data_IF_486898732479
#
_entry.id   IF_486898732479
#
_cell.length_a   1.000
_cell.length_b   1.000
_cell.length_c   1.000
_cell.angle_alpha   90.00
_cell.angle_beta   90.00
_cell.angle_gamma   90.00
#
_symmetry.space_group_name_H-M   'P 1'
#
loop_
_entity.id
_entity.type
_entity.pdbx_description
1 polymer ?
#
# COMPACT_ATOMS: atom_id res chain seq x y z
N UNK A 1 -20.55 13.21 -7.69
CA UNK A 1 -20.71 12.09 -6.87
C UNK A 1 -20.92 12.03 -5.54
N UNK A 2 -21.68 11.15 -5.03
CA UNK A 2 -21.94 10.82 -3.87
C UNK A 2 -20.39 10.28 -3.45
N UNK A 3 -19.75 10.72 -2.37
CA UNK A 3 -18.03 10.17 -1.57
C UNK A 3 -18.43 8.88 -1.23
N UNK A 4 -19.36 8.59 -0.41
CA UNK A 4 -19.65 7.61 0.56
C UNK A 4 -20.04 6.20 -0.79
N UNK A 5 -20.68 6.29 -1.46
CA UNK A 5 -20.98 5.51 -2.39
C UNK A 5 -19.86 5.08 -3.46
N UNK A 6 -19.03 5.92 -3.90
CA UNK A 6 -17.28 5.99 -4.35
C UNK A 6 -16.54 4.80 -3.68
N UNK A 7 -16.81 5.40 -2.23
CA UNK A 7 -15.85 4.65 -1.61
C UNK A 7 -16.49 3.19 -1.02
N UNK A 8 -17.51 3.06 -1.15
CA UNK A 8 -18.29 1.50 -1.08
C UNK A 8 -18.01 0.65 -2.20
N UNK A 9 -18.06 1.11 -3.71
CA UNK A 9 -18.10 1.18 -4.72
C UNK A 9 -16.33 0.37 -5.22
N UNK A 10 -15.61 1.40 -4.44
CA UNK A 10 -13.90 0.82 -4.38
C UNK A 10 -13.43 -0.09 -3.67
N UNK A 11 -14.29 -0.12 -2.04
CA UNK A 11 -13.90 -1.01 -1.18
C UNK A 11 -14.59 -2.51 -1.61
N UNK A 12 -15.41 -2.73 -2.51
CA UNK A 12 -16.09 -3.52 -2.84
C UNK A 12 -15.47 -4.17 -4.18
N UNK A 13 -14.41 -3.44 -5.05
CA UNK A 13 -13.66 -3.90 -6.03
C UNK A 13 -15.10 -3.78 -7.41
N UNK A 14 -15.62 -2.50 -7.30
CA UNK A 14 -16.84 -2.30 -8.39
C UNK A 14 -16.47 -0.78 -9.01
N UNK A 15 -15.62 0.24 -8.49
CA UNK A 15 -15.31 1.32 -9.05
C UNK A 15 -14.56 1.30 -10.83
N UNK A 16 -15.03 1.96 -11.84
CA UNK A 16 -14.90 1.54 -13.18
C UNK A 16 -13.53 2.79 -13.20
N UNK A 17 -13.10 2.91 -14.66
CA UNK A 17 -11.72 3.89 -14.47
C UNK A 17 -12.41 5.50 -14.68
N UNK A 18 -13.50 5.48 -15.41
CA UNK A 18 -14.16 6.54 -15.62
C UNK A 18 -14.82 7.66 -14.54
N UNK A 19 -15.31 6.61 -13.48
CA UNK A 19 -15.30 7.04 -12.30
C UNK A 19 -14.09 7.37 -11.13
N UNK A 20 -12.98 7.16 -11.77
CA UNK A 20 -11.72 7.27 -11.13
C UNK A 20 -11.16 8.59 -11.29
N UNK A 21 -11.27 9.01 -12.74
CA UNK A 21 -10.87 9.79 -13.67
C UNK A 21 -12.02 11.13 -12.71
N UNK A 22 -13.14 10.81 -12.34
CA UNK A 22 -14.46 11.81 -11.90
C UNK A 22 -13.75 12.35 -10.37
N UNK A 23 -12.24 11.83 -10.17
CA UNK A 23 -12.38 11.95 -8.40
C UNK A 23 -11.97 13.89 -8.04
N UNK A 24 -12.51 14.35 -7.60
CA UNK A 24 -12.53 15.64 -7.08
C UNK A 24 -11.94 15.86 -5.81
N UNK A 25 -11.91 17.41 -5.60
CA UNK A 25 -11.44 17.73 -4.14
C UNK A 25 -12.34 16.72 -2.94
N UNK A 26 -13.48 16.81 -3.08
CA UNK A 26 -14.59 15.84 -1.81
C UNK A 26 -13.88 15.01 -1.84
N UNK A 27 -13.44 14.17 -3.00
CA UNK A 27 -13.29 12.55 -2.71
C UNK A 27 -11.36 12.54 -1.82
N UNK A 28 -11.18 13.56 -2.23
CA UNK A 28 -9.81 13.77 -1.92
C UNK A 28 -9.81 14.34 -0.28
N UNK A 29 -10.39 15.11 -0.08
CA UNK A 29 -10.76 15.73 1.53
C UNK A 29 -11.26 14.82 2.05
N UNK A 30 -12.07 13.76 1.80
CA UNK A 30 -12.61 12.38 2.61
C UNK A 30 -11.93 11.40 2.75
N UNK A 31 -10.81 11.24 1.87
CA UNK A 31 -9.33 10.29 1.61
C UNK A 31 -8.53 10.63 3.00
N UNK A 32 -8.33 11.94 3.22
CA UNK A 32 -7.80 12.88 3.77
C UNK A 32 -8.45 12.88 5.10
N UNK A 33 -9.54 12.84 5.56
CA UNK A 33 -10.54 12.89 6.58
C UNK A 33 -10.17 11.44 7.56
N UNK A 34 -10.47 10.29 6.57
CA UNK A 34 -10.04 8.90 6.61
C UNK A 34 -8.84 8.35 6.76
N UNK A 35 -7.92 8.85 6.36
CA UNK A 35 -6.65 8.13 6.48
C UNK A 35 -6.57 8.83 7.88
N UNK A 36 -6.72 10.39 8.36
CA UNK A 36 -6.87 10.74 9.79
C UNK A 36 -6.97 10.50 10.95
N UNK A 37 -7.99 9.97 11.17
CA UNK A 37 -9.03 9.44 11.79
C UNK A 37 -8.57 8.05 12.10
N UNK A 38 -8.02 7.09 11.09
CA UNK A 38 -7.64 5.52 10.93
C UNK A 38 -6.00 5.93 11.60
N UNK A 39 -5.06 6.68 11.44
CA UNK A 39 -4.26 7.41 11.74
C UNK A 39 -3.94 7.70 13.44
N UNK A 40 -4.67 8.08 13.65
CA UNK A 40 -5.11 8.69 15.27
C UNK A 40 -5.54 7.35 15.72
N UNK A 41 -6.55 6.66 15.53
CA UNK A 41 -6.71 5.49 16.06
C UNK A 41 -5.76 4.54 16.34
N UNK A 42 -4.88 4.38 15.48
CA UNK A 42 -3.66 2.77 15.51
C UNK A 42 -2.89 3.50 16.86
N UNK A 43 -2.89 4.92 16.98
CA UNK A 43 -1.88 5.44 18.49
C UNK A 43 -2.69 5.97 19.54
N UNK A 44 -4.10 5.79 19.74
CA UNK A 44 -4.57 6.20 20.40
C UNK A 44 -4.60 5.72 22.11
N UNK A 45 -3.94 4.38 22.06
CA UNK A 45 -3.67 3.87 23.17
C UNK A 45 -2.49 3.42 23.65
N UNK A 46 -1.89 4.03 22.88
CA UNK A 46 -0.13 3.78 23.21
C UNK A 46 0.29 4.99 23.84
N UNK A 47 0.88 4.99 25.05
CA UNK A 47 1.59 5.94 26.13
C UNK A 47 2.48 6.25 25.47
N UNK A 48 3.60 5.62 24.55
CA UNK A 48 4.74 6.16 24.51
C UNK A 48 5.18 6.50 22.88
N UNK A 49 3.67 6.55 22.11
CA UNK A 49 3.83 7.28 20.84
C UNK A 49 4.11 8.61 21.11
N UNK A 50 5.18 8.74 19.37
CA UNK A 50 5.34 10.39 19.97
C UNK A 50 3.96 11.15 19.36
N UNK A 51 4.25 12.78 19.75
CA UNK A 51 2.41 13.70 19.38
C UNK A 51 2.32 13.66 17.76
N UNK A 52 3.46 13.49 17.13
CA UNK A 52 3.10 13.05 15.30
C UNK A 52 2.53 12.50 15.02
N UNK A 53 2.17 11.10 16.05
CA UNK A 53 2.20 9.74 15.62
C UNK A 53 0.62 9.89 16.47
N UNK A 54 0.38 10.34 17.70
CA UNK A 54 -0.76 10.38 18.04
C UNK A 54 -1.72 11.83 17.52
N UNK A 55 -1.65 12.07 16.79
CA UNK A 55 -2.21 13.26 16.03
C UNK A 55 -2.11 12.73 14.39
N UNK A 56 -1.75 11.38 14.21
CA UNK A 56 -2.17 10.36 13.01
C UNK A 56 -1.45 11.26 11.76
N UNK A 57 -0.66 12.44 11.54
CA UNK A 57 0.22 13.05 10.70
C UNK A 57 1.03 12.20 9.91
N UNK A 58 1.37 10.81 10.92
CA UNK A 58 2.39 9.56 9.83
C UNK A 58 1.59 9.16 8.64
N UNK A 59 0.38 8.92 9.31
CA UNK A 59 -0.16 8.26 8.24
C UNK A 59 -0.69 9.57 6.97
N UNK A 60 -0.65 10.07 7.09
CA UNK A 60 -1.44 11.48 6.19
C UNK A 60 0.18 11.86 4.92
N UNK A 61 1.20 11.72 6.36
CA UNK A 61 2.58 11.87 5.26
C UNK A 61 2.83 10.59 4.58
N UNK A 62 2.50 9.57 4.81
CA UNK A 62 2.48 7.92 4.22
C UNK A 62 1.78 8.44 3.20
N UNK A 63 0.68 8.44 2.87
CA UNK A 63 -0.20 8.72 1.93
C UNK A 63 0.48 9.45 1.29
N UNK A 64 0.75 10.20 0.88
CA UNK A 64 1.77 11.15 -0.31
C UNK A 64 2.94 10.58 -0.24
N UNK A 65 3.77 10.08 0.77
CA UNK A 65 5.07 9.48 0.11
C UNK A 65 4.83 8.08 -0.69
N UNK A 66 3.90 7.23 -0.37
CA UNK A 66 3.64 6.28 -1.31
C UNK A 66 2.86 5.95 -2.54
N UNK A 67 2.23 7.11 -2.46
CA UNK A 67 1.29 7.46 -3.79
C UNK A 67 2.35 8.26 -4.69
N UNK A 68 3.17 8.96 -4.10
CA UNK A 68 4.72 9.47 -5.07
C UNK A 68 5.51 8.50 -5.73
N UNK A 69 5.53 7.57 -4.96
CA UNK A 69 6.57 6.25 -5.22
C UNK A 69 5.84 5.20 -6.38
N UNK A 70 4.39 5.33 -6.05
CA UNK A 70 3.88 4.41 -7.17
C UNK A 70 2.96 4.75 -8.42
N UNK A 71 2.98 6.50 -8.34
CA UNK A 71 3.33 7.48 -9.32
C UNK A 71 4.32 7.17 -10.54
N UNK A 72 5.69 7.59 -9.62
CA UNK A 72 6.84 7.54 -10.13
C UNK A 72 6.88 5.70 -10.70
N UNK A 73 7.08 4.72 -10.05
CA UNK A 73 7.21 3.57 -10.78
C UNK A 73 6.34 3.43 -12.36
N UNK A 74 4.87 4.05 -12.04
CA UNK A 74 3.89 3.65 -13.19
C UNK A 74 4.17 4.94 -14.44
N UNK A 75 4.68 5.71 -13.88
CA UNK A 75 5.00 6.84 -15.08
C UNK A 75 5.92 6.36 -16.54
N UNK A 76 7.02 5.60 -15.92
CA UNK A 76 7.38 5.33 -17.59
C UNK A 76 6.97 4.46 -18.11
N UNK A 77 5.57 4.23 -17.88
CA UNK A 77 4.86 3.16 -19.15
C UNK A 77 3.61 3.95 -19.37
N UNK A 78 3.96 5.13 -19.57
CA UNK A 78 3.09 6.71 -20.58
C UNK A 78 1.77 6.04 -19.75
N UNK A 79 1.45 5.87 -19.12
CA UNK A 79 -0.33 5.62 -18.71
C UNK A 79 -1.19 6.82 -19.56
N UNK A 80 -1.99 6.63 -20.16
CA UNK A 80 -3.32 7.87 -20.36
C UNK A 80 -3.75 8.46 -19.11
N UNK A 81 -3.79 10.37 -18.93
CA UNK A 81 -4.62 10.50 -17.70
C UNK A 81 -4.32 9.75 -16.57
N UNK A 82 -2.75 9.47 -16.36
CA UNK A 82 -1.98 9.28 -15.12
C UNK A 82 -1.09 10.63 -14.12
N UNK A 83 -2.33 10.90 -13.45
CA UNK A 83 -2.27 12.68 -12.98
C UNK A 83 -1.91 11.96 -11.34
N UNK A 84 -0.72 12.50 -10.53
CA UNK A 84 -0.74 12.17 -9.09
C UNK A 84 -2.22 12.72 -7.88
N UNK A 85 -2.68 13.27 -8.49
CA UNK A 85 -4.08 14.14 -7.65
C UNK A 85 -4.94 12.24 -7.91
N UNK A 86 -5.29 12.05 -9.02
CA UNK A 86 -5.74 10.75 -8.78
C UNK A 86 -5.03 9.29 -7.90
N UNK A 87 -4.16 9.02 -8.24
CA UNK A 87 -2.96 8.45 -7.50
C UNK A 87 -3.35 8.65 -5.66
N UNK A 88 -2.98 9.61 -5.54
CA UNK A 88 -3.35 10.41 -4.04
C UNK A 88 -4.53 10.12 -3.26
N UNK A 89 -5.35 10.33 -4.29
CA UNK A 89 -6.79 9.86 -3.76
C UNK A 89 -7.58 8.88 -3.36
N UNK A 90 -6.79 8.09 -4.60
CA UNK A 90 -7.12 6.65 -4.75
C UNK A 90 -6.65 5.82 -3.28
N UNK A 91 -4.98 6.08 -3.18
CA UNK A 91 -4.63 5.59 -2.11
C UNK A 91 -5.17 5.67 -0.97
N UNK A 92 -5.47 6.86 -0.80
CA UNK A 92 -6.16 7.91 0.53
C UNK A 92 -7.82 7.28 0.77
N UNK A 93 -8.29 6.69 -0.11
CA UNK A 93 -9.36 6.26 -0.27
C UNK A 93 -9.41 4.67 0.60
N UNK A 94 -8.59 4.18 -0.23
CA UNK A 94 -7.54 2.66 0.73
C UNK A 94 -7.36 2.72 1.99
N UNK A 95 -7.39 4.10 2.86
CA UNK A 95 -7.34 3.88 4.27
C UNK A 95 -8.33 3.47 5.27
N UNK A 96 -9.77 3.01 4.54
CA UNK A 96 -10.94 2.77 5.40
C UNK A 96 -10.39 1.39 6.25
N UNK A 97 -9.97 0.48 5.69
CA UNK A 97 -10.58 -0.63 5.87
C UNK A 97 -8.94 -0.70 7.49
N UNK A 98 -7.86 0.18 7.20
CA UNK A 98 -7.11 0.26 7.84
C UNK A 98 -7.73 0.54 9.72
N UNK A 99 -8.90 0.70 9.73
CA UNK A 99 -9.56 1.27 10.82
C UNK A 99 -9.91 -0.01 11.71
N UNK A 100 -9.55 -1.34 11.25
CA UNK A 100 -9.14 -2.68 12.05
C UNK A 100 -8.11 -2.82 13.15
N UNK A 101 -7.15 -1.71 12.80
CA UNK A 101 -6.11 -1.63 13.71
C UNK A 101 -6.86 -0.80 14.32
N UNK A 102 -7.62 -0.17 14.63
CA UNK A 102 -8.04 0.74 15.85
C UNK A 102 -8.83 -0.06 17.23
N UNK A 103 -9.05 -1.48 16.76
CA UNK A 103 -9.97 -2.04 17.84
C UNK A 103 -8.79 -2.58 18.86
N UNK A 104 -8.84 -1.84 20.02
CA UNK A 104 -7.92 -2.28 20.63
C UNK A 104 -7.73 -3.99 21.74
N UNK A 105 -7.85 -5.12 20.82
CA UNK A 105 -8.11 -6.33 21.01
C UNK A 105 -8.02 -6.78 22.67
N UNK A 106 -6.41 -6.40 22.59
CA UNK A 106 -5.43 -6.45 23.91
C UNK A 106 -6.51 -6.20 25.11
N UNK A 107 -7.62 -5.44 25.07
CA UNK A 107 -8.54 -4.94 26.48
C UNK A 107 -9.15 -6.16 26.97
N UNK A 108 -9.51 -7.11 25.53
CA UNK A 108 -10.44 -8.16 25.47
C UNK A 108 -10.21 -9.56 25.81
N UNK A 109 -8.79 -9.80 25.49
CA UNK A 109 -8.10 -11.25 25.44
C UNK A 109 -7.01 -11.26 26.14
N UNK A 110 -6.31 -12.46 26.25
CA UNK A 110 -5.09 -12.29 26.98
C UNK A 110 -3.91 -12.09 25.60
N UNK A 111 -2.74 -11.70 26.29
CA UNK A 111 -1.59 -10.82 25.08
C UNK A 111 -1.42 -11.71 23.83
N UNK A 112 -1.13 -13.40 24.40
CA UNK A 112 -1.19 -14.01 23.54
C UNK A 112 -2.07 -14.20 21.58
N UNK A 113 -3.80 -13.92 22.41
CA UNK A 113 -4.64 -14.24 21.52
C UNK A 113 -4.59 -12.91 20.77
N UNK A 114 -4.38 -11.51 21.69
CA UNK A 114 -4.59 -10.18 21.21
C UNK A 114 -3.12 -10.18 19.92
N UNK A 115 -2.11 -10.76 20.21
CA UNK A 115 -0.93 -10.65 19.27
C UNK A 115 -1.41 -11.03 18.31
N UNK A 116 -1.76 -12.68 18.10
CA UNK A 116 -2.40 -13.33 16.55
C UNK A 116 -3.27 -12.83 16.24
N UNK A 117 -4.57 -12.13 16.77
CA UNK A 117 -5.86 -11.39 16.30
C UNK A 117 -5.33 -9.77 15.12
N UNK A 118 -4.53 -9.28 16.24
CA UNK A 118 -3.58 -8.12 15.66
C UNK A 118 -2.65 -8.27 14.11
N UNK A 119 -1.76 -9.34 14.16
CA UNK A 119 -1.44 -9.95 12.95
C UNK A 119 -2.09 -10.27 11.90
N UNK A 120 -3.58 -10.89 12.18
CA UNK A 120 -4.58 -11.15 11.57
C UNK A 120 -5.56 -10.37 10.81
N UNK A 121 -5.65 -9.10 11.59
CA UNK A 121 -6.01 -8.02 11.23
C UNK A 121 -4.73 -6.88 9.86
N UNK A 122 -3.83 -6.94 10.43
CA UNK A 122 -2.44 -6.56 9.66
C UNK A 122 -2.34 -7.27 8.11
N UNK A 123 -2.08 -8.88 8.61
CA UNK A 123 -2.28 -9.51 6.86
C UNK A 123 -3.85 -9.31 6.44
N UNK A 124 -4.56 -9.35 6.83
CA UNK A 124 -6.10 -9.36 5.89
C UNK A 124 -5.87 -8.01 5.45
N UNK A 125 -5.45 -6.72 6.20
CA UNK A 125 -5.32 -5.39 5.85
C UNK A 125 -5.06 -5.34 4.54
N UNK A 126 -3.27 -5.51 4.71
CA UNK A 126 -2.23 -5.59 3.70
C UNK A 126 -2.68 -5.84 2.47
N UNK A 127 -3.08 -7.16 2.82
CA UNK A 127 -3.52 -8.55 1.54
C UNK A 127 -5.07 -7.53 0.79
N UNK A 128 -5.81 -6.98 1.67
CA UNK A 128 -6.94 -6.53 0.94
C UNK A 128 -6.32 -5.17 0.12
N UNK A 129 -5.49 -4.51 0.60
CA UNK A 129 -4.83 -3.25 0.12
C UNK A 129 -3.88 -3.23 -1.08
N UNK A 130 -3.43 -4.97 -1.21
CA UNK A 130 -2.49 -5.07 -2.29
C UNK A 130 -3.50 -5.58 -3.39
N UNK A 131 -4.49 -5.77 -2.94
CA UNK A 131 -5.76 -6.17 -3.93
C UNK A 131 -6.35 -5.09 -4.62
N UNK A 132 -6.78 -3.88 -3.73
CA UNK A 132 -7.28 -2.73 -4.61
C UNK A 132 -6.03 -1.80 -5.36
N UNK A 133 -5.04 -2.12 -5.22
CA UNK A 133 -3.45 -1.46 -5.83
C UNK A 133 -4.11 -2.02 -6.96
N UNK A 134 -4.04 -3.49 -7.26
CA UNK A 134 -3.45 -4.48 -8.20
C UNK A 134 -4.90 -4.13 -8.95
N UNK A 135 -6.12 -4.08 -8.79
CA UNK A 135 -7.50 -3.45 -8.97
C UNK A 135 -7.38 -2.22 -9.78
N UNK A 136 -6.99 -1.16 -9.08
CA UNK A 136 -6.79 -0.06 -9.53
C UNK A 136 -5.46 -0.02 -11.01
N UNK A 137 -4.31 -0.79 -11.19
CA UNK A 137 -3.66 -0.77 -11.78
C UNK A 137 -4.32 -1.51 -13.15
N UNK A 138 -5.05 -2.86 -12.95
CA UNK A 138 -6.12 -3.40 -13.93
C UNK A 138 -6.85 -2.19 -14.05
N UNK A 139 -7.64 -1.60 -13.95
CA UNK A 139 -8.92 -0.64 -14.89
C UNK A 139 -8.45 0.22 -14.84
N UNK A 140 -7.22 0.82 -14.74
CA UNK A 140 -6.79 2.25 -14.54
C UNK A 140 -6.18 1.91 -15.89
N UNK A 141 -4.79 1.21 -15.82
CA UNK A 141 -3.38 1.20 -16.67
C UNK A 141 -3.62 0.84 -18.06
N UNK A 142 -4.63 -0.30 -18.39
CA UNK A 142 -4.75 -0.94 -19.60
C UNK A 142 -3.43 -1.77 -20.23
N UNK A 143 -2.48 -1.85 -18.65
CA UNK A 143 -1.14 -2.44 -19.23
C UNK A 143 -1.49 -4.03 -18.89
N UNK A 144 -0.39 -4.81 -19.63
CA UNK A 144 -0.41 -6.59 -20.08
C UNK A 144 -0.69 -7.12 -18.26
N UNK A 145 -1.18 -8.07 -17.77
CA UNK A 145 -0.94 -8.43 -16.31
C UNK A 145 -0.02 -8.90 -15.77
N UNK A 146 1.12 -9.38 -16.61
CA UNK A 146 2.98 -9.31 -15.73
C UNK A 146 2.94 -7.64 -15.79
N UNK A 147 3.20 -6.92 -16.54
CA UNK A 147 3.33 -5.82 -16.33
C UNK A 147 2.70 -5.43 -14.50
N UNK A 148 0.85 -5.18 -14.85
CA UNK A 148 0.43 -4.99 -13.22
C UNK A 148 1.07 -5.76 -12.15
N UNK A 149 1.52 -6.90 -12.40
CA UNK A 149 1.77 -8.11 -11.15
C UNK A 149 3.42 -7.30 -10.91
N UNK A 150 4.26 -6.97 -11.70
CA UNK A 150 5.51 -6.12 -11.52
C UNK A 150 5.79 -5.08 -10.99
N UNK A 151 4.46 -4.11 -11.44
CA UNK A 151 4.09 -2.81 -10.86
C UNK A 151 3.76 -2.91 -9.43
N UNK A 152 2.89 -4.14 -9.33
CA UNK A 152 2.17 -4.01 -7.82
C UNK A 152 3.25 -4.60 -6.97
N UNK A 153 4.05 -5.94 -6.66
CA UNK A 153 5.23 -6.33 -6.32
C UNK A 153 6.43 -5.68 -5.75
N UNK A 154 6.87 -5.48 -6.89
CA UNK A 154 8.13 -4.20 -7.06
C UNK A 154 8.01 -3.14 -5.96
N UNK A 155 7.45 -2.29 -5.43
CA UNK A 155 7.72 -1.93 -4.34
C UNK A 155 7.48 -2.08 -3.21
N UNK A 156 6.85 -3.38 -2.62
CA UNK A 156 6.71 -3.76 -1.81
C UNK A 156 8.15 -4.93 -1.31
N UNK A 157 8.51 -5.70 -2.28
CA UNK A 157 10.05 -6.37 -2.01
C UNK A 157 11.17 -5.51 -2.58
N UNK A 158 10.74 -4.29 -2.76
CA UNK A 158 12.28 -3.27 -2.87
C UNK A 158 12.37 -2.68 -1.21
N UNK A 159 11.00 -2.22 -0.64
CA UNK A 159 10.89 -1.76 0.38
C UNK A 159 11.70 -2.63 1.94
N UNK A 160 10.58 -4.20 1.33
CA UNK A 160 11.05 -4.65 2.48
C UNK A 160 12.64 -5.26 2.08
N UNK A 161 13.59 -5.54 1.00
CA UNK A 161 14.43 -5.70 0.54
C UNK A 161 15.23 -4.47 1.51
N UNK A 162 15.50 -3.24 1.30
CA UNK A 162 15.98 -2.29 1.47
C UNK A 162 16.10 -2.59 3.06
N UNK A 163 14.74 -2.32 3.81
CA UNK A 163 14.83 -2.30 5.05
C UNK A 163 15.59 -3.55 5.94
N UNK A 164 15.50 -5.04 5.10
CA UNK A 164 16.42 -5.67 5.53
C UNK A 164 18.20 -5.45 5.56
N UNK A 165 18.51 -4.89 4.23
CA UNK A 165 19.84 -4.48 3.79
C UNK A 165 20.28 -3.58 4.94
N UNK A 166 19.62 -2.70 5.42
CA UNK A 166 19.87 -1.64 6.37
C UNK A 166 19.59 -2.31 7.66
N UNK A 167 19.41 -2.96 7.64
CA UNK A 167 19.35 -4.18 9.24
C UNK A 167 18.21 -2.90 9.94
N UNK A 168 17.19 -2.37 9.72
CA UNK A 168 16.18 -1.74 9.76
C UNK A 168 14.52 -2.49 10.00
N UNK A 169 14.81 -3.55 9.27
CA UNK A 169 13.61 -4.69 10.09
C UNK A 169 13.82 -4.98 11.59
N UNK A 170 14.84 -5.07 12.08
CA UNK A 170 14.63 -5.26 13.79
C UNK A 170 14.00 -4.01 14.21
N UNK A 171 13.99 -2.94 13.98
CA UNK A 171 13.30 -2.03 14.46
C UNK A 171 12.07 -1.59 14.42
N UNK A 172 11.72 -1.62 12.92
CA UNK A 172 10.31 -1.91 12.66
C UNK A 172 9.64 -2.87 12.94
N UNK A 173 9.77 -4.19 13.14
CA UNK A 173 9.02 -5.26 13.82
C UNK A 173 8.89 -5.03 15.39
N UNK A 174 10.10 -4.71 15.86
CA UNK A 174 9.91 -4.37 17.25
C UNK A 174 8.43 -3.19 17.76
N UNK A 175 8.79 -2.29 16.67
CA UNK A 175 7.58 -0.75 16.73
C UNK A 175 6.39 -1.50 16.26
N UNK A 176 6.13 -2.34 15.51
CA UNK A 176 4.89 -2.81 14.98
C UNK A 176 4.15 -3.94 15.45
N UNK A 177 5.10 -4.65 16.51
CA UNK A 177 4.45 -5.75 17.43
C UNK A 177 4.15 -5.59 18.61
N UNK A 178 4.59 -4.17 19.28
CA UNK A 178 4.03 -4.18 20.31
C UNK A 178 5.12 -4.69 21.01
N UNK A 179 5.83 -5.61 21.17
CA UNK A 179 6.50 -6.56 21.99
C UNK A 179 7.35 -5.50 22.55
N UNK A 180 7.05 -5.37 24.24
CA UNK A 180 8.32 -4.88 25.27
C UNK A 180 9.44 -5.78 25.88
N UNK A 181 8.91 -6.97 25.95
CA UNK A 181 10.08 -7.97 26.29
C UNK A 181 10.57 -8.40 25.51
N UNK A 182 12.44 -9.05 25.93
CA UNK A 182 13.23 -9.65 25.01
C UNK A 182 12.86 -11.32 25.44
N UNK A 183 11.39 -11.45 24.78
CA UNK A 183 11.32 -13.12 24.99
C UNK A 183 11.26 -13.34 23.37
N UNK A 184 12.26 -14.43 23.16
CA UNK A 184 12.82 -15.13 21.94
C UNK A 184 11.29 -15.78 21.24
N UNK A 185 10.82 -14.95 20.85
CA UNK A 185 9.58 -15.69 19.78
C UNK A 185 10.09 -15.87 18.38
N UNK A 186 10.57 -17.48 18.45
CA UNK A 186 11.41 -17.98 17.15
C UNK A 186 10.61 -17.74 15.46
N UNK A 187 8.87 -17.29 16.04
CA UNK A 187 7.67 -17.38 15.18
C UNK A 187 8.16 -16.35 13.86
N UNK A 188 8.07 -15.18 15.25
CA UNK A 188 8.18 -13.74 14.06
C UNK A 188 9.56 -13.76 13.38
N UNK A 189 10.32 -13.84 14.19
CA UNK A 189 11.89 -13.72 13.15
C UNK A 189 12.02 -14.68 11.82
N UNK A 190 11.45 -15.93 12.15
CA UNK A 190 11.68 -16.96 10.65
C UNK A 190 10.47 -16.41 10.05
N UNK A 191 9.19 -15.36 10.34
CA UNK A 191 8.18 -15.18 9.25
C UNK A 191 8.96 -13.84 8.21
N UNK A 192 10.28 -12.82 9.66
CA UNK A 192 10.97 -12.35 8.97
C UNK A 192 11.79 -12.51 7.67
N UNK A 193 12.43 -13.96 8.40
CA UNK A 193 13.56 -14.19 7.42
C UNK A 193 13.17 -14.95 6.11
N UNK A 194 12.06 -15.38 6.02
CA UNK A 194 11.30 -16.28 5.09
C UNK A 194 11.13 -14.97 4.40
N UNK A 195 9.80 -13.61 4.43
CA UNK A 195 9.83 -12.74 3.98
C UNK A 195 10.81 -12.09 2.80
N UNK A 196 11.88 -11.82 3.97
CA UNK A 196 13.14 -11.04 3.63
C UNK A 196 13.75 -12.17 2.53
N UNK A 197 13.96 -13.59 2.31
CA UNK A 197 14.70 -13.95 1.53
C UNK A 197 13.84 -13.97 0.43
N UNK A 198 12.79 -14.33 0.39
CA UNK A 198 11.26 -14.05 -0.64
C UNK A 198 11.52 -12.35 -1.42
N UNK A 199 11.83 -11.99 -0.66
CA UNK A 199 11.47 -10.62 -1.23
C UNK A 199 13.20 -9.93 -2.18
N UNK A 200 14.42 -10.53 -1.40
CA UNK A 200 15.50 -10.53 -1.68
C UNK A 200 15.71 -11.41 -2.98
N UNK A 201 15.06 -12.66 -3.29
CA UNK A 201 15.20 -13.46 -4.59
C UNK A 201 14.21 -12.62 -5.32
N UNK A 202 13.08 -12.39 -5.48
CA UNK A 202 12.14 -11.69 -6.29
C UNK A 202 12.34 -10.03 -6.48
N UNK A 203 13.32 -9.62 -5.94
CA UNK A 203 13.68 -8.00 -6.80
C UNK A 203 14.26 -7.88 -7.44
N UNK A 204 15.02 -8.98 -7.93
CA UNK A 204 16.28 -8.68 -9.27
C UNK A 204 15.37 -9.54 -10.46
N UNK A 205 14.70 -10.53 -10.20
CA UNK A 205 13.64 -10.67 -11.36
C UNK A 205 12.76 -9.58 -12.04
N UNK A 206 12.35 -9.15 -10.80
CA UNK A 206 10.88 -8.18 -10.85
C UNK A 206 11.64 -7.08 -11.40
N UNK A 207 12.70 -6.56 -11.53
CA UNK A 207 13.57 -5.11 -11.71
C UNK A 207 13.60 -5.72 -13.30
N UNK A 208 14.18 -6.62 -13.98
CA UNK A 208 14.51 -7.06 -14.94
C UNK A 208 13.22 -7.13 -15.62
N UNK A 209 12.01 -7.77 -15.09
CA UNK A 209 11.01 -7.91 -15.70
C UNK A 209 10.11 -6.48 -15.95
N UNK A 210 10.26 -5.41 -15.21
CA UNK A 210 9.93 -3.93 -15.51
C UNK A 210 10.60 -3.04 -16.21
N UNK A 211 11.62 -3.42 -16.82
CA UNK A 211 12.34 -2.59 -17.66
C UNK A 211 11.96 -3.12 -18.73
N UNK A 212 12.27 -4.75 -18.90
CA UNK A 212 11.49 -5.37 -20.19
C UNK A 212 10.05 -4.69 -20.10
N UNK A 213 9.13 -4.42 -19.78
CA UNK A 213 7.77 -4.26 -19.45
C UNK A 213 8.22 -2.64 -19.74
N UNK A 214 8.73 -1.79 -19.57
CA UNK A 214 8.81 -0.60 -19.98
C UNK A 214 9.27 -0.26 -21.14
N UNK A 215 10.27 -1.60 -22.09
CA UNK A 215 10.74 -1.12 -23.25
C UNK A 215 9.60 -2.09 -24.34
N UNK A 216 8.79 -2.54 -24.04
CA UNK A 216 7.78 -3.06 -24.81
C UNK A 216 6.79 -2.30 -24.84
N UNK A 217 6.61 -1.56 -23.76
CA UNK A 217 5.51 -0.64 -24.04
C UNK A 217 5.70 0.65 -24.36
N UNK A 218 7.20 0.79 -24.44
CA UNK A 218 7.65 2.33 -25.74
C UNK A 218 7.51 1.57 -26.58
N UNK A 219 8.18 0.84 -27.57
CA UNK A 219 8.25 -0.07 -28.66
C UNK A 219 6.35 -0.01 -29.30
N UNK A 220 6.09 -0.63 -28.85
CA UNK A 220 4.13 -0.91 -28.84
C UNK A 220 3.75 0.78 -29.24
N UNK A 221 4.41 1.53 -28.50
CA UNK A 221 3.17 3.24 -29.22
C UNK A 221 4.22 3.75 -29.82
N UNK A 222 5.16 3.29 -30.40
CA UNK A 222 6.04 4.42 -31.27
C UNK A 222 5.52 3.52 -32.46
N UNK A 223 5.29 2.21 -32.90
CA UNK A 223 4.53 1.49 -34.21
C UNK A 223 3.05 1.80 -34.45
N UNK A 224 2.24 2.15 -33.39
CA UNK A 224 1.11 2.88 -33.86
C UNK A 224 1.04 4.14 -34.17
N UNK A 225 2.15 4.68 -33.89
CA UNK A 225 2.04 6.71 -33.83
C UNK A 225 2.91 6.25 -35.36
N UNK A 226 3.87 5.73 -35.78
CA UNK A 226 4.39 5.36 -37.66
C UNK A 226 3.34 5.10 -38.61
N UNK A 227 2.26 3.99 -37.83
CA UNK A 227 1.19 4.05 -39.07
C UNK A 227 0.11 4.61 -39.18
N UNK A 228 0.39 5.72 -38.39
CA UNK A 228 -0.38 6.98 -38.77
C UNK A 228 0.09 8.38 -39.87
N UNK A 229 1.21 8.13 -40.22
CA UNK A 229 1.11 8.66 -41.38
C UNK A 229 1.27 8.20 -42.69
#
# INVERSE_FOLDING_TARGET
>A
MNVLKTILLLLTFRLSREKMLEFDKRHFISALIGTWIVGMGRYWDDDKASLLQHLGLGSVIYIFVLAAFIWIIVKPFKVDKWNYFTVVTFIGLTSFPAILYAIPVEKFVNIDTANSINAWFLAIVAVWRLCLLNYFLKRFTRLSYGNIFTVTLMPICLIISTLTALNLHRVVFNIMGGVHDPSPHESSYFVLMLLTGISALLTIPLLIAYIAGIYYSRKHKENKSGEKL
#
